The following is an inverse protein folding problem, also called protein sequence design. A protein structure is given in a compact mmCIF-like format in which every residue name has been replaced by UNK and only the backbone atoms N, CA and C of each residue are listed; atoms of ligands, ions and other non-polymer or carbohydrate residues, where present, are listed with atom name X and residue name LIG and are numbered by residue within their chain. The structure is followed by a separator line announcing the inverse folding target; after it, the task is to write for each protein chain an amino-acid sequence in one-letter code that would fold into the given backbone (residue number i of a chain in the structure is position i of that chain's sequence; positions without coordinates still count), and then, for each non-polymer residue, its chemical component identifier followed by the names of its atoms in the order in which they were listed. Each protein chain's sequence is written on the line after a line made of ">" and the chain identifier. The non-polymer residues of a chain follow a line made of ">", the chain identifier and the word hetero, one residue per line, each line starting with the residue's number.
data_IF_139338273733
#
_entry.id   IF_139338273733
#
_cell.length_a   1.000
_cell.length_b   1.000
_cell.length_c   1.000
_cell.angle_alpha   90.00
_cell.angle_beta   90.00
_cell.angle_gamma   90.00
#
_symmetry.space_group_name_H-M   'P 1'
#
loop_
_entity.id
_entity.type
_entity.pdbx_description
1 polymer ?
#
# COMPACT_ATOMS: atom_id res chain seq x y z
N UNK A 1 -10.63 -10.29 7.97
CA UNK A 1 -10.74 -10.29 6.50
C UNK A 1 -11.81 -9.35 6.13
N UNK A 2 -11.32 -8.37 5.24
CA UNK A 2 -12.28 -7.30 5.28
C UNK A 2 -11.31 -6.38 4.70
N UNK A 3 -10.83 -6.28 3.81
CA UNK A 3 -10.74 -4.51 2.81
C UNK A 3 -11.96 -3.63 3.12
N UNK A 4 -11.75 -2.67 2.84
CA UNK A 4 -12.66 -1.51 3.53
C UNK A 4 -13.09 -1.55 1.72
N UNK A 5 -14.60 -2.02 0.91
CA UNK A 5 -15.13 -2.25 0.12
C UNK A 5 -16.26 -1.22 0.44
N UNK A 6 -16.18 -0.35 0.16
CA UNK A 6 -17.15 0.56 0.59
C UNK A 6 -18.66 0.30 0.40
N UNK A 7 -19.19 -0.54 1.16
CA UNK A 7 -20.71 -0.96 0.32
C UNK A 7 -21.60 0.36 0.58
N UNK A 8 -21.59 1.17 0.04
CA UNK A 8 -21.97 2.32 -0.01
C UNK A 8 -23.53 2.52 -1.13
N UNK A 9 -24.69 3.20 -0.88
CA UNK A 9 -25.35 3.13 -1.86
C UNK A 9 -25.90 4.50 -1.73
N UNK A 10 -26.41 4.99 -2.99
CA UNK A 10 -26.98 6.18 -2.88
C UNK A 10 -26.28 6.99 -3.09
N UNK A 11 -26.52 8.62 -2.34
CA UNK A 11 -25.71 9.74 -2.13
C UNK A 11 -24.30 9.75 -1.80
N UNK A 12 -24.23 8.63 -1.10
CA UNK A 12 -22.32 8.13 -0.26
C UNK A 12 -21.72 7.86 -1.65
N UNK A 13 -22.42 6.96 -2.36
CA UNK A 13 -22.06 6.31 -3.56
C UNK A 13 -21.38 7.36 -4.69
N UNK A 14 -22.60 8.17 -5.18
CA UNK A 14 -22.07 9.35 -5.84
C UNK A 14 -21.05 10.67 -5.26
N UNK A 15 -20.82 10.46 -4.43
CA UNK A 15 -19.66 11.06 -3.60
C UNK A 15 -20.25 12.73 -3.06
N UNK A 16 -22.10 12.43 -3.13
CA UNK A 16 -22.41 13.46 -2.67
C UNK A 16 -23.21 13.43 -1.23
N UNK A 17 -22.68 12.48 -0.19
CA UNK A 17 -22.56 12.63 1.33
C UNK A 17 -21.82 12.07 1.82
N UNK A 18 -21.48 12.00 2.81
CA UNK A 18 -20.11 11.95 3.79
C UNK A 18 -20.59 10.45 3.77
N UNK A 19 -19.78 9.60 3.60
CA UNK A 19 -19.56 7.90 4.15
C UNK A 19 -19.81 7.80 5.29
N UNK A 20 -19.33 8.50 6.39
CA UNK A 20 -19.39 8.46 7.75
C UNK A 20 -20.46 8.47 8.52
N UNK A 21 -20.97 9.92 7.90
CA UNK A 21 -21.91 10.97 8.70
C UNK A 21 -23.40 11.28 8.13
N UNK A 22 -23.75 10.88 6.96
CA UNK A 22 -24.25 10.45 5.75
C UNK A 22 -24.18 11.99 5.52
N UNK A 23 -23.66 13.25 5.77
CA UNK A 23 -24.19 14.49 5.67
C UNK A 23 -24.01 14.96 4.09
N UNK A 24 -25.12 15.87 4.07
CA UNK A 24 -25.32 15.82 2.39
C UNK A 24 -24.35 17.15 2.09
N UNK A 25 -23.48 17.14 1.44
CA UNK A 25 -22.68 18.03 1.06
C UNK A 25 -23.43 18.99 -0.37
N UNK A 26 -24.62 18.71 -0.74
CA UNK A 26 -24.60 19.82 -1.83
C UNK A 26 -26.00 20.80 -1.14
N UNK A 27 -26.21 20.20 -0.03
CA UNK A 27 -27.17 20.90 0.88
C UNK A 27 -26.62 22.02 2.00
N UNK A 28 -26.07 21.19 2.86
CA UNK A 28 -25.11 21.82 3.86
C UNK A 28 -23.47 22.40 3.49
N UNK A 29 -23.33 22.90 2.18
CA UNK A 29 -22.02 23.34 1.65
C UNK A 29 -20.56 23.07 2.79
N UNK A 30 -20.43 21.80 3.32
CA UNK A 30 -19.52 21.52 3.97
C UNK A 30 -18.09 20.81 2.68
N UNK A 31 -17.03 21.04 3.52
CA UNK A 31 -16.13 21.41 3.10
C UNK A 31 -15.57 19.32 3.25
N UNK A 32 -15.50 18.97 1.80
CA UNK A 32 -15.24 17.58 1.68
C UNK A 32 -13.78 17.40 0.80
N UNK A 33 -13.77 16.05 1.76
CA UNK A 33 -11.78 15.34 0.84
C UNK A 33 -12.19 14.14 0.65
N UNK A 34 -11.65 13.55 -0.43
CA UNK A 34 -11.37 12.05 -1.28
C UNK A 34 -10.78 11.35 -0.35
N UNK A 35 -11.69 10.00 -0.07
CA UNK A 35 -11.00 8.98 0.81
C UNK A 35 -11.08 8.13 0.52
N UNK A 36 -11.53 7.71 -0.77
CA UNK A 36 -11.62 6.40 -1.77
C UNK A 36 -12.66 6.40 -3.06
N UNK A 37 -12.40 5.10 -3.89
CA UNK A 37 -13.55 4.77 -4.97
C UNK A 37 -14.15 3.92 -4.65
N UNK A 38 -15.26 4.29 -5.22
CA UNK A 38 -16.27 2.89 -5.41
C UNK A 38 -16.11 2.21 -6.31
N UNK A 39 -16.13 0.13 -6.05
CA UNK A 39 -15.05 -0.35 -6.82
C UNK A 39 -16.39 -0.61 -8.61
N UNK A 40 -17.40 -0.50 -7.89
CA UNK A 40 -18.49 -0.70 -9.41
C UNK A 40 -18.22 -0.02 -10.45
N UNK A 41 -18.19 1.72 -10.29
CA UNK A 41 -18.65 2.57 -11.00
C UNK A 41 -17.28 3.58 -10.71
N UNK A 42 -16.14 3.35 -10.02
CA UNK A 42 -14.76 4.27 -9.83
C UNK A 42 -15.40 5.48 -9.03
N UNK A 43 -16.80 5.36 -9.29
CA UNK A 43 -17.26 7.43 -8.16
C UNK A 43 -15.90 7.39 -7.16
N UNK A 44 -15.80 8.66 -7.03
CA UNK A 44 -15.18 9.34 -5.69
C UNK A 44 -15.89 9.43 -4.56
N UNK A 45 -15.38 8.05 -3.60
CA UNK A 45 -16.11 8.40 -2.50
C UNK A 45 -15.57 9.42 -1.00
N UNK A 46 -16.37 10.12 -0.71
CA UNK A 46 -16.16 11.12 -0.02
C UNK A 46 -16.58 12.09 1.65
N UNK A 47 -15.75 11.63 2.42
CA UNK A 47 -15.99 12.26 3.59
C UNK A 47 -15.72 14.09 3.53
N UNK A 48 -16.45 14.13 5.08
CA UNK A 48 -16.26 15.24 5.66
C UNK A 48 -14.85 16.15 5.93
N UNK A 49 -14.11 17.07 5.72
CA UNK A 49 -12.61 17.50 5.95
C UNK A 49 -12.30 17.30 7.50
N UNK A 50 -13.21 17.55 8.63
CA UNK A 50 -13.78 17.51 9.86
C UNK A 50 -14.77 16.90 10.39
N UNK A 51 -14.64 16.25 11.42
CA UNK A 51 -14.16 15.40 12.20
C UNK A 51 -14.24 14.40 11.09
N UNK A 52 -14.72 13.65 10.13
CA UNK A 52 -15.20 12.58 9.88
C UNK A 52 -13.95 11.62 8.78
N UNK A 53 -12.91 12.77 8.29
CA UNK A 53 -11.89 12.04 7.40
C UNK A 53 -10.65 11.79 8.51
N UNK A 54 -10.68 12.51 9.72
CA UNK A 54 -9.69 12.06 10.59
C UNK A 54 -9.82 11.13 11.76
N UNK A 55 -11.29 10.76 11.44
CA UNK A 55 -11.96 9.23 12.63
C UNK A 55 -11.45 7.93 11.42
N UNK A 56 -11.76 8.16 9.75
CA UNK A 56 -10.96 7.22 9.00
C UNK A 56 -9.90 7.13 8.78
N UNK A 57 -9.17 7.97 9.19
CA UNK A 57 -7.48 7.99 9.09
C UNK A 57 -6.73 7.24 10.27
N UNK A 58 -7.39 7.63 11.46
CA UNK A 58 -7.27 7.01 12.93
C UNK A 58 -7.83 5.97 12.93
N UNK A 59 -8.85 4.93 12.48
CA UNK A 59 -9.29 3.45 12.24
C UNK A 59 -8.52 3.17 10.85
N UNK A 60 -8.26 3.43 9.93
CA UNK A 60 -7.41 2.94 9.04
C UNK A 60 -6.22 2.29 9.96
N UNK A 61 -5.65 3.22 10.53
CA UNK A 61 -4.03 3.21 11.06
C UNK A 61 -4.23 2.24 12.00
N UNK A 62 -5.51 2.01 12.79
CA UNK A 62 -6.37 0.95 13.91
C UNK A 62 -6.00 -0.85 13.15
N UNK A 63 -6.87 -0.62 12.15
CA UNK A 63 -6.50 -2.00 11.36
C UNK A 63 -5.51 -2.46 10.87
N UNK A 64 -4.99 -1.14 10.45
CA UNK A 64 -3.25 -1.97 9.82
C UNK A 64 -2.25 -2.75 10.98
N UNK A 65 -2.35 -1.58 11.73
CA UNK A 65 -1.26 -2.77 13.17
C UNK A 65 -2.30 -3.73 13.67
N UNK A 66 -3.79 -3.87 13.38
CA UNK A 66 -4.11 -5.37 14.09
C UNK A 66 -4.12 -6.31 13.01
N UNK A 67 -3.98 -5.84 11.39
CA UNK A 67 -3.06 -6.73 10.75
C UNK A 67 -2.07 -7.19 10.71
N UNK A 68 -1.28 -6.16 11.13
CA UNK A 68 0.56 -6.35 11.41
C UNK A 68 0.63 -7.40 12.24
N UNK A 69 -0.45 -7.19 13.54
CA UNK A 69 -0.11 -8.37 14.60
C UNK A 69 -0.84 -9.57 14.19
N UNK A 70 -2.03 -9.48 13.34
CA UNK A 70 -2.47 -11.08 12.95
C UNK A 70 -1.16 -11.74 12.86
N UNK A 71 -0.61 -11.21 11.56
CA UNK A 71 0.63 -12.07 10.62
C UNK A 71 1.92 -12.16 11.39
N UNK A 72 2.06 -11.31 12.59
CA UNK A 72 3.33 -11.90 13.61
C UNK A 72 4.70 -10.76 13.05
N UNK A 73 4.44 -9.65 12.31
CA UNK A 73 5.18 -8.63 12.32
C UNK A 73 5.42 -7.86 13.54
N UNK A 74 5.41 -8.38 14.50
CA UNK A 74 5.46 -7.54 15.83
C UNK A 74 6.68 -7.37 15.55
N UNK A 75 8.13 -6.65 15.75
CA UNK A 75 9.24 -6.23 16.03
C UNK A 75 10.10 -5.91 14.91
N UNK A 76 9.26 -4.11 14.41
CA UNK A 76 10.31 -2.72 13.85
C UNK A 76 9.01 -1.64 14.09
N UNK A 77 8.92 -1.20 15.06
CA UNK A 77 9.43 0.41 15.11
C UNK A 77 10.21 0.53 14.65
N UNK A 78 10.25 1.10 13.46
CA UNK A 78 11.46 1.57 12.46
C UNK A 78 11.94 3.19 13.13
N UNK A 79 13.10 3.25 13.67
CA UNK A 79 13.31 4.99 13.58
C UNK A 79 13.34 5.35 12.23
N UNK A 80 13.00 6.55 12.14
CA UNK A 80 13.32 6.88 10.70
C UNK A 80 14.56 7.06 9.95
N UNK A 81 14.84 6.29 9.37
CA UNK A 81 16.24 6.37 8.47
C UNK A 81 16.50 4.64 8.50
N UNK A 82 16.41 3.76 8.66
CA UNK A 82 16.95 2.44 8.67
C UNK A 82 17.20 1.92 7.43
N UNK A 83 17.93 1.61 6.80
CA UNK A 83 17.87 1.63 5.52
C UNK A 83 17.70 -0.26 5.60
N UNK A 84 17.76 -0.80 6.54
CA UNK A 84 17.74 -2.31 6.49
C UNK A 84 16.82 -2.99 7.33
N UNK A 85 15.87 -1.93 7.77
CA UNK A 85 14.53 -2.00 8.00
C UNK A 85 13.50 -2.68 7.27
N UNK A 86 12.11 -3.18 8.19
CA UNK A 86 11.01 -3.88 7.22
C UNK A 86 10.79 -2.74 6.22
N UNK A 87 10.69 -1.28 6.42
CA UNK A 87 10.22 -0.26 5.84
C UNK A 87 11.51 0.36 4.51
N UNK A 88 12.78 -0.33 5.21
CA UNK A 88 13.70 0.61 4.37
C UNK A 88 13.78 -0.15 2.66
N UNK A 89 14.73 0.33 2.23
CA UNK A 89 15.29 -0.26 0.86
C UNK A 89 15.10 -1.96 0.71
N UNK A 90 15.88 -2.24 1.86
CA UNK A 90 16.52 -3.65 1.63
C UNK A 90 14.85 -4.48 2.35
N UNK A 91 14.46 -3.90 3.01
CA UNK A 91 12.70 -4.66 3.13
C UNK A 91 11.87 -4.28 2.44
N UNK A 92 12.56 -3.56 1.19
CA UNK A 92 11.10 -3.16 -0.23
C UNK A 92 11.94 -3.82 -1.30
N UNK A 93 13.49 -4.38 -0.85
CA UNK A 93 13.71 -5.31 -2.03
C UNK A 93 13.90 -6.49 -1.68
N UNK A 94 12.88 -7.56 -0.80
CA UNK A 94 12.97 -8.24 0.00
C UNK A 94 11.46 -8.78 -0.49
N UNK A 95 10.79 -7.41 -0.34
CA UNK A 95 9.08 -7.96 -0.90
C UNK A 95 9.47 -7.32 -2.72
N UNK A 96 9.70 -7.18 -3.22
CA UNK A 96 10.11 -7.37 -4.92
C UNK A 96 10.72 -8.98 -4.91
N UNK A 97 11.73 -9.13 -4.29
CA UNK A 97 11.66 -10.32 -4.50
C UNK A 97 10.85 -11.43 -4.04
N UNK A 98 10.31 -11.43 -3.34
CA UNK A 98 9.13 -12.57 -2.88
C UNK A 98 8.07 -12.36 -4.42
N UNK A 99 7.26 -10.98 -4.74
CA UNK A 99 6.72 -10.98 -5.85
C UNK A 99 6.75 -11.40 -6.97
N UNK A 100 8.66 -11.26 -7.63
CA UNK A 100 9.01 -12.36 -8.67
C UNK A 100 8.84 -13.66 -8.45
N UNK A 101 9.23 -14.08 -7.07
CA UNK A 101 9.41 -15.77 -6.72
C UNK A 101 7.31 -16.57 -6.78
N UNK A 102 7.05 -15.23 -6.49
CA UNK A 102 5.51 -15.19 -6.53
C UNK A 102 4.94 -15.40 -7.97
N UNK A 103 5.25 -14.82 -8.89
CA UNK A 103 5.20 -14.59 -10.69
C UNK A 103 5.44 -15.70 -11.44
N UNK A 104 7.05 -16.69 -10.68
CA UNK A 104 7.49 -17.56 -10.98
C UNK A 104 6.52 -18.32 -11.23
N UNK A 105 5.75 -18.97 -10.16
CA UNK A 105 5.05 -19.93 -9.15
C UNK A 105 3.53 -20.09 -10.47
N UNK A 106 3.36 -18.78 -10.77
CA UNK A 106 2.31 -18.54 -11.84
C UNK A 106 2.46 -18.88 -12.85
N UNK A 107 3.53 -18.30 -13.53
CA UNK A 107 3.98 -18.80 -14.54
C UNK A 107 4.58 -20.35 -15.42
N UNK A 108 4.73 -20.83 -13.98
CA UNK A 108 5.17 -22.46 -14.28
C UNK A 108 3.59 -22.82 -14.07
N UNK A 109 2.58 -22.94 -14.26
CA UNK A 109 1.77 -23.19 -13.85
C UNK A 109 0.43 -22.75 -14.69
N UNK A 110 0.48 -21.62 -15.33
CA UNK A 110 -0.55 -20.61 -16.28
C UNK A 110 -0.44 -21.41 -17.56
N UNK A 111 -1.62 -21.74 -18.07
CA UNK A 111 -1.57 -21.38 -19.65
C UNK A 111 -2.90 -20.98 -20.61
N UNK A 112 -3.41 -19.84 -19.78
CA UNK A 112 -3.80 -18.51 -20.04
C UNK A 112 -3.25 -17.66 -21.05
N UNK A 113 -3.18 -17.05 -22.15
CA UNK A 113 -2.20 -16.32 -23.09
C UNK A 113 -2.99 -14.73 -22.03
N UNK A 114 -4.02 -14.22 -21.35
CA UNK A 114 -3.87 -13.11 -21.19
C UNK A 114 -3.39 -12.84 -19.85
N UNK A 115 -3.38 -13.91 -19.14
CA UNK A 115 -2.64 -14.08 -17.46
C UNK A 115 -0.84 -14.47 -17.38
N UNK A 116 -0.65 -15.05 -18.51
CA UNK A 116 0.86 -14.71 -19.58
C UNK A 116 1.07 -13.55 -18.87
N UNK A 117 0.68 -12.86 -20.18
CA UNK A 117 1.51 -11.21 -20.35
C UNK A 117 0.61 -10.29 -19.08
N UNK A 118 -0.14 -10.59 -18.53
CA UNK A 118 -0.07 -9.75 -17.29
C UNK A 118 0.86 -10.16 -16.37
N UNK A 119 1.41 -11.61 -16.24
CA UNK A 119 2.25 -12.00 -14.98
C UNK A 119 3.71 -11.57 -15.84
N UNK A 120 3.81 -12.03 -16.94
CA UNK A 120 5.06 -10.99 -17.56
C UNK A 120 5.68 -9.11 -17.43
N UNK A 121 4.10 -8.60 -17.50
CA UNK A 121 4.61 -7.51 -17.41
C UNK A 121 5.11 -6.37 -16.34
N UNK A 122 4.18 -7.72 -14.92
CA UNK A 122 4.58 -7.67 -13.76
C UNK A 122 5.98 -8.19 -13.25
N UNK A 123 6.76 -9.03 -14.11
CA UNK A 123 7.53 -9.55 -13.62
C UNK A 123 8.43 -8.92 -14.22
N UNK A 124 8.33 -8.26 -15.03
CA UNK A 124 9.31 -7.05 -15.74
C UNK A 124 9.64 -6.26 -14.84
N UNK A 125 8.26 -5.25 -14.70
CA UNK A 125 8.45 -4.38 -13.51
C UNK A 125 9.02 -4.55 -12.22
N UNK A 126 8.58 -5.41 -11.28
CA UNK A 126 9.27 -5.93 -9.85
C UNK A 126 10.66 -6.46 -10.52
N UNK A 127 11.01 -7.03 -11.51
CA UNK A 127 12.80 -6.92 -11.55
C UNK A 127 13.80 -5.82 -12.11
N UNK A 128 13.30 -4.81 -12.38
CA UNK A 128 13.71 -3.77 -12.70
C UNK A 128 13.59 -2.74 -11.54
N UNK A 129 12.83 -2.57 -10.22
CA UNK A 129 12.83 -2.26 -9.16
C UNK A 129 13.41 -2.75 -8.52
N UNK A 130 14.20 -4.25 -8.28
CA UNK A 130 14.52 -4.89 -7.48
C UNK A 130 15.73 -4.98 -7.43
N UNK A 131 16.28 -4.84 -9.33
CA UNK A 131 17.81 -4.10 -9.66
C UNK A 131 18.01 -3.01 -9.30
N UNK A 132 17.31 -2.12 -9.19
CA UNK A 132 17.52 -0.90 -8.84
C UNK A 132 17.92 -0.43 -7.45
N UNK A 133 17.19 -1.10 -6.45
CA UNK A 133 17.15 -1.36 -5.28
C UNK A 133 18.26 -1.63 -4.17
N UNK A 134 18.71 -3.10 -4.72
CA UNK A 134 19.68 -4.24 -5.09
C UNK A 134 21.07 -3.11 -5.12
N UNK A 135 21.08 -2.74 -5.90
CA UNK A 135 22.56 -1.41 -6.12
C UNK A 135 22.37 -0.75 -5.29
N UNK A 136 20.91 -0.33 -4.79
CA UNK A 136 21.48 0.86 -3.74
C UNK A 136 22.26 0.60 -2.50
N UNK A 137 21.35 -0.74 -1.56
CA UNK A 137 21.76 -1.45 -0.70
C UNK A 137 23.08 -2.11 -0.90
N UNK A 138 23.22 -2.59 -2.08
CA UNK A 138 25.24 -2.69 -2.02
C UNK A 138 25.98 -1.77 -2.17
N UNK A 139 25.30 -0.36 -2.48
CA UNK A 139 26.54 0.67 -2.27
C UNK A 139 26.96 1.72 -0.86
N UNK A 140 25.28 1.04 -0.07
CA UNK A 140 25.39 1.44 1.17
C UNK A 140 25.64 0.51 2.21
N UNK A 141 26.19 -0.90 1.69
CA UNK A 141 26.33 -1.62 2.18
C UNK A 141 28.16 -1.58 2.33
N UNK A 142 28.73 -1.21 1.12
CA UNK A 142 30.23 -1.08 1.44
C UNK A 142 30.29 0.29 2.05
N UNK A 143 29.65 1.10 1.78
CA UNK A 143 30.01 2.78 2.81
C UNK A 143 30.20 2.59 4.14
N UNK A 144 28.94 1.75 4.74
CA UNK A 144 29.62 1.08 5.95
C UNK A 144 30.66 -0.10 6.14
N UNK A 145 31.27 -0.39 5.30
CA UNK A 145 32.32 -1.57 5.43
C UNK A 145 34.05 -1.01 5.16
N UNK A 146 33.76 0.76 4.64
CA UNK A 146 34.70 1.81 4.45
C UNK A 146 34.83 2.40 5.26
N UNK A 147 33.98 2.25 6.71
CA UNK A 147 33.55 3.65 7.69
C UNK A 147 34.44 2.77 9.09
N UNK A 148 34.76 1.36 8.58
CA UNK A 148 35.26 0.45 10.30
C UNK A 148 36.65 0.72 9.89
N UNK A 149 37.12 0.99 8.68
CA UNK A 149 38.94 0.83 8.84
C UNK A 149 39.84 1.90 8.72
N UNK A 150 39.36 2.78 9.74
CA UNK A 150 39.94 4.30 10.16
C UNK A 150 40.08 4.58 11.58
N UNK A 151 40.51 3.87 12.51
CA UNK A 151 41.62 3.84 13.44
C UNK A 151 42.47 2.85 14.48
#
# INVERSE_FOLDING_TARGET
>A
MGSYFWNVEGPQADGLACVVCGADFVKRKITSVVVGRNPEDESSVRACKAPCAAALAADADRMAREMWNAVGLDDAEAPDGDVFGVDGHFGSLLRDLKTLAGTEALLTTSHDMVTIRFLLSLTARHAETAMMRARLVLAQAKDVDGADGGD
#
